data_IF_708552814758
#
_entry.id   IF_708552814758
#
_cell.length_a   1.000
_cell.length_b   1.000
_cell.length_c   1.000
_cell.angle_alpha   90.00
_cell.angle_beta   90.00
_cell.angle_gamma   90.00
#
_symmetry.space_group_name_H-M   'P 1'
#
loop_
_entity.id
_entity.type
_entity.pdbx_description
1 polymer ?
#
# COMPACT_ATOMS: atom_id res chain seq x y z
N UNK A 1 -4.36 -2.71 35.74
CA UNK A 1 -5.24 -2.16 35.35
C UNK A 1 -4.62 -1.52 33.58
N UNK A 2 -3.83 -0.58 33.94
CA UNK A 2 -3.15 0.41 33.33
C UNK A 2 -2.38 -0.50 31.70
N UNK A 3 -1.74 -1.76 32.42
CA UNK A 3 -1.28 -2.26 31.10
C UNK A 3 -1.82 -3.55 30.25
N UNK A 4 -2.92 -3.68 30.67
CA UNK A 4 -3.98 -4.39 29.96
C UNK A 4 -4.54 -3.50 28.88
N UNK A 5 -4.95 -1.78 29.28
CA UNK A 5 -5.32 -0.83 28.75
C UNK A 5 -4.13 -0.62 27.56
N UNK A 6 -3.16 -0.49 27.19
CA UNK A 6 -1.57 -0.27 27.17
C UNK A 6 -1.41 -1.53 26.17
N UNK A 7 -1.72 -3.05 25.80
CA UNK A 7 -1.43 -4.28 25.37
C UNK A 7 -2.74 -3.94 24.28
N UNK A 8 -3.54 -3.52 25.00
CA UNK A 8 -5.21 -3.60 24.11
C UNK A 8 -4.91 -2.60 22.82
N UNK A 9 -4.43 -0.93 23.09
CA UNK A 9 -4.06 -0.22 22.33
C UNK A 9 -3.30 -0.50 21.36
N UNK A 10 -2.15 -1.08 21.96
CA UNK A 10 -0.50 -1.77 21.30
C UNK A 10 -1.32 -2.38 20.08
N UNK A 11 -1.91 -3.49 20.26
CA UNK A 11 -2.43 -4.83 19.52
C UNK A 11 -3.61 -3.60 18.30
N UNK A 12 -4.74 -3.01 18.25
CA UNK A 12 -5.55 -2.68 17.79
C UNK A 12 -4.57 -1.85 16.94
N UNK A 13 -3.55 -1.11 17.27
CA UNK A 13 -2.50 -0.28 16.36
C UNK A 13 -1.88 -0.75 15.52
N UNK A 14 -1.01 -2.00 15.84
CA UNK A 14 -0.82 -3.13 15.06
C UNK A 14 -1.32 -3.81 14.55
N UNK A 15 -2.50 -3.98 14.22
CA UNK A 15 -3.51 -4.45 13.50
C UNK A 15 -3.88 -3.48 12.43
N UNK A 16 -3.99 -2.46 12.74
CA UNK A 16 -4.70 -0.91 12.02
C UNK A 16 -3.50 -0.80 10.74
N UNK A 17 -2.20 -0.67 11.44
CA UNK A 17 -1.07 -0.46 11.04
C UNK A 17 -0.28 -1.60 9.73
N UNK A 18 -0.52 -3.13 10.21
CA UNK A 18 -0.89 -4.14 9.23
C UNK A 18 -2.23 -3.59 7.93
N UNK A 19 -3.11 -3.72 8.46
CA UNK A 19 -4.10 -3.31 7.51
C UNK A 19 -3.55 -2.15 6.77
N UNK A 20 -3.12 -1.46 6.96
CA UNK A 20 -2.96 -0.43 6.01
C UNK A 20 -1.80 -0.43 5.23
N UNK A 21 -0.84 -1.12 5.71
CA UNK A 21 0.10 -1.97 4.39
C UNK A 21 -0.21 -2.74 3.67
N UNK A 22 -0.99 -3.60 4.15
CA UNK A 22 -1.73 -4.48 3.09
C UNK A 22 -2.72 -3.93 1.74
N UNK A 23 -3.33 -2.64 2.24
CA UNK A 23 -3.86 -2.26 1.70
C UNK A 23 -3.27 -0.76 0.69
N UNK A 24 -1.87 -0.09 1.12
CA UNK A 24 -1.01 0.20 0.20
C UNK A 24 -0.55 -0.60 -0.93
N UNK A 25 0.02 -1.74 -0.57
CA UNK A 25 1.17 -2.63 -0.91
C UNK A 25 -0.35 -3.23 -2.43
N UNK A 26 -1.73 -3.56 -2.16
CA UNK A 26 -2.00 -4.67 -3.04
C UNK A 26 -3.60 -3.43 -3.36
N UNK A 27 -3.98 -3.15 -2.62
CA UNK A 27 -5.61 -2.51 -2.87
C UNK A 27 -5.42 -0.81 -3.92
N UNK A 28 -4.53 0.06 -3.52
CA UNK A 28 -4.11 1.05 -3.99
C UNK A 28 -3.15 1.03 -5.51
N UNK A 29 -2.77 0.22 -5.13
CA UNK A 29 -1.87 0.05 -6.88
C UNK A 29 -2.80 -0.81 -7.44
N UNK A 30 -3.53 -2.01 -6.56
CA UNK A 30 -4.45 -2.46 -7.96
C UNK A 30 -5.79 -1.84 -8.12
N UNK A 31 -6.38 -0.67 -7.35
CA UNK A 31 -7.08 0.07 -8.02
C UNK A 31 -6.75 1.33 -9.11
N UNK A 32 -5.66 1.98 -8.88
CA UNK A 32 -4.84 2.97 -9.54
C UNK A 32 -4.89 1.96 -11.05
N UNK A 33 -4.07 0.57 -11.45
CA UNK A 33 -4.31 0.46 -12.45
C UNK A 33 -4.92 -0.49 -13.27
N UNK A 34 -6.37 -0.79 -12.42
CA UNK A 34 -7.32 -0.49 -12.99
C UNK A 34 -7.87 0.38 -14.28
N UNK A 35 -8.00 1.76 -13.38
CA UNK A 35 -8.19 2.96 -13.78
C UNK A 35 -7.55 3.16 -14.82
N UNK A 36 -6.24 2.55 -15.65
CA UNK A 36 -5.39 3.11 -16.40
C UNK A 36 -5.26 1.73 -17.63
N UNK A 37 -6.15 0.72 -17.60
CA UNK A 37 -5.91 -0.01 -18.53
C UNK A 37 -4.66 -1.11 -18.20
N UNK A 38 -4.17 -0.92 -17.34
CA UNK A 38 -2.33 -1.85 -17.17
C UNK A 38 -2.67 -2.78 -16.26
N UNK A 39 -1.86 -3.69 -16.53
CA UNK A 39 -2.01 -5.01 -15.64
C UNK A 39 -1.44 -4.71 -14.12
N UNK A 40 -2.61 -5.17 -13.38
CA UNK A 40 -2.80 -4.79 -12.24
C UNK A 40 -1.29 -5.74 -11.18
N UNK A 41 -0.90 -7.22 -11.87
CA UNK A 41 -0.20 -7.42 -11.05
C UNK A 41 1.62 -7.22 -11.65
N UNK A 42 1.60 -6.40 -12.53
CA UNK A 42 3.04 -6.13 -12.63
C UNK A 42 3.11 -4.52 -11.66
N UNK A 43 2.05 -4.11 -11.12
CA UNK A 43 2.14 -3.02 -10.21
C UNK A 43 2.18 -3.21 -9.01
N UNK A 44 1.38 -4.19 -8.85
CA UNK A 44 1.51 -4.73 -7.09
C UNK A 44 3.34 -5.28 -7.12
N UNK A 45 3.37 -6.12 -8.26
CA UNK A 45 5.06 -6.27 -8.12
C UNK A 45 6.07 -5.49 -7.65
N UNK A 46 5.69 -4.21 -8.70
CA UNK A 46 6.99 -3.14 -8.22
C UNK A 46 6.58 -2.42 -6.80
N UNK A 47 5.14 -2.52 -6.50
CA UNK A 47 5.04 -1.80 -5.02
C UNK A 47 5.66 -2.77 -3.79
N UNK A 48 5.84 -3.88 -4.23
CA UNK A 48 6.39 -5.15 -3.16
C UNK A 48 7.76 -4.72 -2.80
N UNK A 49 8.25 -4.68 -4.39
CA UNK A 49 9.88 -4.59 -4.86
C UNK A 49 10.57 -3.38 -4.21
N UNK A 50 10.29 -2.30 -4.50
CA UNK A 50 10.57 -1.40 -4.32
C UNK A 50 10.46 0.05 -3.38
N UNK A 51 9.68 -0.43 -2.22
CA UNK A 51 8.77 -0.11 -0.94
C UNK A 51 7.88 0.67 -1.21
N UNK A 52 6.46 0.59 -0.67
CA UNK A 52 5.39 0.64 -0.83
C UNK A 52 5.20 2.40 -1.10
N UNK A 53 5.86 3.30 -0.37
CA UNK A 53 5.85 4.62 -0.51
C UNK A 53 6.33 5.41 -1.51
N UNK A 54 7.54 4.45 -2.12
CA UNK A 54 8.48 5.25 -3.47
C UNK A 54 7.66 4.36 -4.59
N UNK A 55 6.91 3.19 -4.57
CA UNK A 55 6.10 2.70 -5.62
C UNK A 55 4.88 3.97 -5.82
N UNK A 56 4.10 4.40 -4.62
CA UNK A 56 3.37 5.21 -4.97
C UNK A 56 4.01 6.70 -5.64
N UNK A 57 4.85 7.52 -5.21
CA UNK A 57 5.73 8.15 -5.86
C UNK A 57 6.08 8.06 -7.47
N UNK A 58 6.82 6.44 -7.51
CA UNK A 58 6.72 6.06 -9.09
C UNK A 58 5.71 6.16 -9.88
N UNK A 59 4.65 5.32 -9.54
CA UNK A 59 3.13 5.58 -10.13
C UNK A 59 2.71 6.82 -10.57
N UNK A 60 2.71 8.07 -9.54
CA UNK A 60 2.33 9.14 -9.88
C UNK A 60 3.51 10.09 -10.92
N UNK A 61 4.70 9.45 -10.68
CA UNK A 61 5.85 11.19 -11.60
C UNK A 61 5.97 9.99 -12.97
N UNK A 62 5.34 8.55 -13.33
CA UNK A 62 5.43 8.16 -14.16
C UNK A 62 4.29 7.64 -14.97
N UNK A 63 3.15 8.15 -13.64
CA UNK A 63 1.66 8.10 -14.45
C UNK A 63 1.75 9.15 -16.18
N UNK A 64 2.44 9.92 -16.46
CA UNK A 64 2.19 10.74 -17.25
C UNK A 64 3.18 10.27 -18.27
N UNK A 65 3.80 9.35 -18.10
CA UNK A 65 5.39 8.98 -19.74
C UNK A 65 4.45 8.02 -20.38
N UNK A 66 3.97 8.80 -21.36
CA UNK A 66 3.15 8.04 -22.65
C UNK A 66 4.12 7.24 -23.34
N UNK A 67 4.35 6.39 -23.43
CA UNK A 67 5.44 5.44 -24.86
C UNK A 67 4.05 5.78 -25.68
#
# INVERSE_FOLDING_TARGET
MEDIVSLVLTLLLTVFVVYLVLWFCILLPASMAKRRGRSQVIRVLVSVLITPFLAIFLLWAFGDAKA
#
